data_IF_083092606089
#
_entry.id   IF_083092606089
#
_cell.length_a   1.000
_cell.length_b   1.000
_cell.length_c   1.000
_cell.angle_alpha   90.00
_cell.angle_beta   90.00
_cell.angle_gamma   90.00
#
_symmetry.space_group_name_H-M   'P 1'
#
loop_
_entity.id
_entity.type
_entity.pdbx_description
1 polymer ?
#
# COMPACT_ATOMS: atom_id res chain seq x y z
N UNK A 1 -8.09 35.88 5.56
CA UNK A 1 -7.44 34.83 6.00
C UNK A 1 -8.22 33.64 5.59
N UNK A 2 -7.40 32.79 4.13
CA UNK A 2 -8.58 31.88 3.84
C UNK A 2 -8.41 30.29 4.86
N UNK A 3 -8.91 29.88 5.09
CA UNK A 3 -8.77 28.47 5.72
C UNK A 3 -8.11 27.63 5.00
N UNK A 4 -7.12 27.19 4.72
CA UNK A 4 -6.25 26.53 4.69
C UNK A 4 -7.11 25.06 5.16
N UNK A 5 -7.43 24.28 4.41
CA UNK A 5 -8.27 23.10 4.63
C UNK A 5 -7.08 21.64 5.31
N UNK A 6 -6.92 21.52 5.99
CA UNK A 6 -5.79 20.42 6.30
C UNK A 6 -5.37 19.10 5.39
N UNK A 7 -4.21 19.19 4.90
CA UNK A 7 -3.81 18.62 3.28
C UNK A 7 -4.15 16.76 4.41
N UNK A 8 -4.98 15.95 3.92
CA UNK A 8 -5.04 14.98 4.51
C UNK A 8 -4.49 14.11 3.49
N UNK A 9 -3.44 13.57 3.99
CA UNK A 9 -2.19 12.19 3.42
C UNK A 9 -3.53 10.83 3.23
N UNK A 10 -3.52 10.48 1.95
CA UNK A 10 -4.58 9.13 2.20
C UNK A 10 -3.88 8.09 2.79
N UNK A 11 -4.64 7.12 3.41
CA UNK A 11 -3.91 6.34 3.63
C UNK A 11 -2.92 5.25 2.71
N UNK A 12 -3.53 4.83 1.59
CA UNK A 12 -2.76 4.23 0.78
C UNK A 12 -1.46 4.99 -0.16
N UNK A 13 -1.48 6.29 0.24
CA UNK A 13 -0.39 6.79 0.15
C UNK A 13 1.09 6.34 0.74
N UNK A 14 0.47 6.59 2.27
CA UNK A 14 1.53 6.39 3.18
C UNK A 14 1.89 4.19 3.31
N UNK A 15 1.29 3.96 2.48
CA UNK A 15 1.18 2.22 2.35
C UNK A 15 2.13 1.92 1.54
N UNK A 16 2.30 2.36 0.19
CA UNK A 16 3.06 2.37 -0.74
C UNK A 16 4.54 3.38 -0.23
N UNK A 17 4.53 4.06 0.50
CA UNK A 17 5.99 4.63 1.03
C UNK A 17 6.61 4.05 1.53
N UNK A 18 6.13 3.17 2.30
CA UNK A 18 6.51 1.76 3.27
C UNK A 18 7.38 1.11 2.24
N UNK A 19 6.09 0.43 1.47
CA UNK A 19 6.63 -1.11 0.67
C UNK A 19 7.42 -0.41 -0.38
N UNK A 20 7.90 0.88 -0.57
CA UNK A 20 8.95 0.85 -1.68
C UNK A 20 10.20 1.22 -0.89
N UNK A 21 10.10 1.72 0.23
CA UNK A 21 11.80 2.09 1.50
C UNK A 21 11.51 0.58 1.87
N UNK A 22 11.15 -0.24 2.05
CA UNK A 22 11.15 -2.00 2.48
C UNK A 22 11.99 -2.55 1.46
N UNK A 23 11.33 -2.65 -0.19
CA UNK A 23 12.11 -3.44 -0.99
C UNK A 23 13.63 -2.97 -1.41
N UNK A 24 13.89 -1.52 -1.09
CA UNK A 24 14.63 -0.99 -1.22
C UNK A 24 15.92 -1.43 -0.05
N UNK A 25 15.14 -1.28 1.17
CA UNK A 25 16.08 -1.74 2.69
C UNK A 25 16.25 -2.18 3.36
N UNK A 26 15.13 -3.81 2.56
CA UNK A 26 14.95 -5.05 3.61
C UNK A 26 15.80 -5.10 4.89
N UNK A 27 17.29 -5.33 4.18
CA UNK A 27 18.32 -5.80 5.65
C UNK A 27 18.95 -4.87 6.92
N UNK A 28 18.46 -3.67 6.56
CA UNK A 28 18.73 -2.31 7.27
C UNK A 28 17.11 -2.23 8.18
N UNK A 29 15.97 -2.17 7.66
CA UNK A 29 14.71 -3.05 8.13
C UNK A 29 14.88 -4.17 9.24
N UNK A 30 15.48 -5.11 9.13
CA UNK A 30 15.17 -5.95 9.77
C UNK A 30 16.46 -5.84 11.06
N UNK A 31 17.54 -5.58 10.33
CA UNK A 31 18.54 -5.25 11.84
C UNK A 31 18.05 -3.77 12.45
N UNK A 32 17.35 -2.95 11.87
CA UNK A 32 17.05 -2.20 12.70
C UNK A 32 16.01 -2.14 14.12
N UNK A 33 14.94 -2.77 13.51
CA UNK A 33 13.63 -3.51 14.63
C UNK A 33 13.64 -4.41 15.13
N UNK A 34 14.36 -5.82 14.15
CA UNK A 34 14.74 -7.19 14.68
C UNK A 34 16.04 -7.59 14.63
N UNK A 35 17.28 -7.00 15.42
CA UNK A 35 18.26 -7.63 15.08
C UNK A 35 18.63 -9.05 15.42
N UNK A 36 17.64 -9.29 15.93
CA UNK A 36 18.15 -11.34 16.48
C UNK A 36 17.74 -11.96 15.04
N UNK A 37 17.03 -11.66 14.28
CA UNK A 37 16.55 -12.01 12.99
C UNK A 37 17.43 -11.49 12.17
N UNK A 38 17.94 -10.23 11.73
CA UNK A 38 19.00 -9.57 11.29
C UNK A 38 20.91 -10.69 11.22
N UNK A 39 20.39 -10.85 12.35
CA UNK A 39 21.82 -12.01 12.79
C UNK A 39 21.85 -13.11 12.03
N UNK A 40 20.51 -13.65 12.02
CA UNK A 40 20.48 -15.09 11.50
C UNK A 40 20.56 -15.54 9.98
N UNK A 41 20.63 -14.18 9.43
CA UNK A 41 19.88 -14.05 8.07
C UNK A 41 20.99 -13.91 7.21
N UNK A 42 21.08 -14.51 6.20
CA UNK A 42 22.07 -14.28 4.92
C UNK A 42 22.12 -12.99 4.28
N UNK A 43 22.72 -12.05 4.61
CA UNK A 43 22.32 -11.01 3.70
C UNK A 43 23.17 -10.97 2.27
N UNK A 44 23.96 -11.81 2.31
CA UNK A 44 24.63 -11.63 1.00
C UNK A 44 23.68 -12.55 -0.10
N UNK A 45 23.03 -13.23 0.27
CA UNK A 45 21.91 -14.15 -0.59
C UNK A 45 20.70 -12.44 -0.81
N UNK A 46 20.48 -12.58 -2.01
CA UNK A 46 19.29 -11.63 -2.53
C UNK A 46 18.19 -11.85 -2.09
N UNK A 47 17.34 -11.06 -0.94
CA UNK A 47 16.05 -11.39 -0.95
C UNK A 47 15.18 -11.20 -2.32
N UNK A 48 13.77 -12.18 -2.06
CA UNK A 48 12.55 -11.82 -3.16
C UNK A 48 11.69 -11.77 -2.85
N UNK A 49 10.69 -10.90 -3.39
CA UNK A 49 9.42 -10.27 -2.70
C UNK A 49 8.80 -11.33 -3.50
N UNK A 50 7.89 -12.04 -2.68
CA UNK A 50 6.80 -12.69 -2.72
C UNK A 50 5.08 -12.12 -2.68
N UNK A 51 4.95 -10.96 -3.16
CA UNK A 51 3.81 -10.11 -3.13
C UNK A 51 2.69 -10.37 -4.19
N UNK A 52 2.61 -11.59 -5.47
CA UNK A 52 2.04 -12.05 -5.53
C UNK A 52 1.15 -13.26 -4.87
N UNK A 53 2.20 -14.25 -3.67
CA UNK A 53 1.57 -15.06 -3.06
C UNK A 53 0.40 -14.42 -2.03
N UNK A 54 1.12 -13.20 -1.36
CA UNK A 54 0.53 -12.49 -0.11
C UNK A 54 -1.34 -11.86 -1.49
N UNK A 55 -1.06 -11.15 -2.42
CA UNK A 55 -2.10 -10.96 -3.03
C UNK A 55 -3.25 -11.78 -3.58
N UNK A 56 -2.80 -12.99 -3.75
CA UNK A 56 -3.85 -14.51 -3.67
C UNK A 56 -4.95 -14.51 -2.71
N UNK A 57 -4.36 -13.82 -1.68
CA UNK A 57 -4.63 -14.44 -0.12
C UNK A 57 -5.97 -13.70 -0.14
N UNK A 58 -5.67 -12.53 -0.16
CA UNK A 58 -6.55 -10.51 -0.10
C UNK A 58 -7.87 -10.76 -0.04
N UNK A 59 -8.46 -11.84 -1.25
CA UNK A 59 -10.03 -11.65 -1.37
C UNK A 59 -10.52 -12.49 -0.60
N UNK A 60 -10.12 -13.15 0.43
CA UNK A 60 -10.47 -14.29 1.26
C UNK A 60 -10.70 -13.57 2.64
N UNK A 61 -10.05 -12.99 3.20
CA UNK A 61 -9.78 -12.18 4.61
C UNK A 61 -11.05 -11.08 4.63
N UNK A 62 -11.74 -11.44 5.81
CA UNK A 62 -12.81 -10.59 6.58
C UNK A 62 -11.49 -9.01 6.74
N UNK A 63 -11.95 -7.94 6.54
CA UNK A 63 -11.77 -6.69 7.08
C UNK A 63 -11.24 -5.47 6.30
N UNK A 64 -11.68 -6.00 5.34
CA UNK A 64 -10.70 -4.48 4.32
C UNK A 64 -9.67 -4.36 4.03
N UNK A 65 -8.92 -3.21 3.29
CA UNK A 65 -7.09 -3.41 3.07
C UNK A 65 -6.63 -2.85 4.42
N UNK A 66 -5.67 -4.39 4.34
CA UNK A 66 -4.17 -3.80 4.94
C UNK A 66 -3.14 -2.87 4.64
N UNK A 67 -2.87 -2.27 5.59
CA UNK A 67 -1.68 -1.42 5.03
C UNK A 67 -0.40 -1.82 5.38
N UNK A 68 0.43 -1.47 4.38
CA UNK A 68 1.90 -2.20 3.95
C UNK A 68 2.18 -3.37 4.28
N UNK A 69 1.41 -4.67 3.59
CA UNK A 69 2.25 -6.06 3.85
C UNK A 69 2.84 -5.98 2.91
N UNK A 70 4.02 -6.42 3.22
CA UNK A 70 5.01 -7.48 2.36
C UNK A 70 5.36 -8.19 2.79
N UNK A 71 6.13 -9.49 1.58
CA UNK A 71 5.90 -10.68 1.82
C UNK A 71 7.41 -10.85 1.48
N UNK A 72 8.70 -11.48 1.96
CA UNK A 72 9.87 -11.55 1.48
C UNK A 72 10.18 -12.94 1.80
N UNK A 73 10.90 -13.65 0.92
CA UNK A 73 11.63 -14.90 1.11
C UNK A 73 13.40 -14.42 1.27
N UNK A 74 13.86 -14.58 2.43
CA UNK A 74 14.87 -14.69 2.94
C UNK A 74 15.95 -15.42 3.37
N UNK A 75 17.35 -16.26 3.11
CA UNK A 75 17.78 -17.14 3.81
C UNK A 75 18.87 -16.97 4.82
N UNK A 76 18.25 -18.28 5.71
CA UNK A 76 19.75 -18.09 6.95
C UNK A 76 20.90 -18.32 6.46
N UNK A 77 21.52 -18.17 7.66
CA UNK A 77 23.39 -19.02 7.25
C UNK A 77 23.54 -20.36 7.16
N UNK A 78 22.45 -21.15 8.03
CA UNK A 78 22.70 -22.30 7.59
C UNK A 78 21.90 -23.10 6.00
N UNK A 79 21.41 -22.32 5.45
CA UNK A 79 20.83 -22.59 4.22
C UNK A 79 19.66 -22.75 3.73
N UNK A 80 18.64 -22.70 4.89
CA UNK A 80 17.54 -22.77 4.92
C UNK A 80 16.70 -21.41 4.77
N UNK A 81 15.57 -21.64 3.38
CA UNK A 81 14.58 -20.17 3.10
C UNK A 81 13.75 -20.32 4.59
N UNK A 82 13.51 -18.79 4.18
CA UNK A 82 12.52 -18.27 5.47
C UNK A 82 11.52 -17.36 4.66
N UNK A 83 9.69 -17.32 4.93
CA UNK A 83 9.64 -15.65 4.71
C UNK A 83 9.23 -15.07 5.61
N UNK A 84 9.52 -13.79 5.58
CA UNK A 84 9.23 -12.66 6.34
C UNK A 84 7.94 -11.82 5.72
N UNK A 85 6.80 -12.30 6.64
CA UNK A 85 5.55 -11.38 6.46
C UNK A 85 5.87 -10.20 6.94
N UNK A 86 6.27 -8.99 6.64
CA UNK A 86 6.43 -7.47 7.50
C UNK A 86 4.73 -7.22 7.11
N UNK A 87 3.88 -6.47 8.45
CA UNK A 87 3.25 -6.21 8.88
C UNK A 87 3.91 -4.82 9.11
N UNK A 88 3.14 -3.34 8.58
CA UNK A 88 3.11 -1.99 8.62
C UNK A 88 1.88 -1.70 8.92
N UNK A 89 1.48 -1.47 10.39
CA UNK A 89 0.53 -0.65 10.63
C UNK A 89 0.34 0.60 11.03
N UNK A 90 -0.16 1.97 10.01
CA UNK A 90 0.15 3.05 10.10
C UNK A 90 -0.85 3.96 10.58
N UNK A 91 -2.16 2.90 10.81
CA UNK A 91 -2.94 4.32 11.17
C UNK A 91 -3.46 3.39 12.85
N UNK A 92 -2.69 3.85 13.89
CA UNK A 92 -2.45 3.75 15.29
C UNK A 92 -4.00 3.02 16.22
N UNK A 93 -4.93 2.40 15.58
CA UNK A 93 -5.60 1.31 16.23
C UNK A 93 -5.06 0.38 15.89
N UNK A 94 -4.68 -0.62 16.86
CA UNK A 94 -4.73 -2.03 16.67
C UNK A 94 -6.02 -1.92 16.90
N UNK A 95 -6.85 -2.47 15.85
CA UNK A 95 -8.57 -3.04 16.06
C UNK A 95 -8.16 -4.43 16.98
N UNK A 96 -9.69 -3.93 17.43
CA UNK A 96 -10.36 -5.39 18.01
C UNK A 96 -10.24 -6.47 16.81
N UNK A 97 -9.06 -7.78 17.02
CA UNK A 97 -9.12 -8.12 16.11
C UNK A 97 -7.38 -8.44 15.32
N UNK A 98 -6.95 -7.33 15.23
CA UNK A 98 -5.53 -7.26 14.65
C UNK A 98 -4.47 -8.18 15.01
N UNK A 99 -4.34 -8.72 16.04
CA UNK A 99 -3.38 -9.98 16.13
C UNK A 99 -4.24 -11.34 15.36
N UNK A 100 -5.60 -11.56 15.70
CA UNK A 100 -5.92 -12.29 14.80
C UNK A 100 -5.76 -12.39 13.23
N UNK A 101 -5.65 -11.23 12.69
CA UNK A 101 -5.38 -10.80 11.31
C UNK A 101 -4.04 -11.13 11.16
N UNK A 102 -3.00 -10.24 11.86
CA UNK A 102 -1.75 -11.16 12.14
C UNK A 102 -1.17 -12.87 11.86
N UNK A 103 -2.49 -13.44 12.63
CA UNK A 103 -2.29 -14.95 13.01
C UNK A 103 -2.92 -15.15 11.64
N UNK A 104 -3.94 -15.05 10.95
CA UNK A 104 -4.80 -15.37 9.67
C UNK A 104 -4.29 -15.63 8.62
N UNK A 105 -2.87 -14.19 8.79
CA UNK A 105 -2.22 -14.39 7.32
C UNK A 105 -1.14 -15.69 6.99
N UNK A 106 -0.66 -15.17 8.39
CA UNK A 106 0.59 -16.18 8.83
C UNK A 106 0.14 -17.81 8.57
N UNK A 107 -1.07 -17.88 9.09
CA UNK A 107 -1.70 -19.66 8.78
C UNK A 107 -2.01 -19.58 7.07
N UNK A 108 -2.82 -18.84 6.56
CA UNK A 108 -2.92 -18.93 5.38
C UNK A 108 -1.82 -19.14 4.33
N UNK A 109 -0.64 -18.62 4.78
CA UNK A 109 0.15 -18.36 3.87
C UNK A 109 1.29 -19.95 3.93
N UNK A 110 1.50 -20.37 5.40
CA UNK A 110 2.06 -21.63 6.01
C UNK A 110 1.36 -22.78 5.41
N UNK A 111 -0.16 -22.98 5.44
CA UNK A 111 -0.91 -23.61 4.66
C UNK A 111 -0.74 -24.12 2.96
N UNK A 112 -0.94 -22.72 2.61
CA UNK A 112 -0.47 -23.13 1.29
C UNK A 112 1.00 -23.21 0.59
N UNK A 113 1.76 -23.35 1.39
CA UNK A 113 3.05 -23.57 1.71
C UNK A 113 3.83 -24.54 2.63
N UNK A 114 3.59 -25.53 2.65
CA UNK A 114 3.71 -26.36 4.05
C UNK A 114 5.22 -26.84 4.07
N UNK A 115 6.28 -26.23 3.20
CA UNK A 115 7.36 -26.75 2.87
C UNK A 115 8.45 -25.29 3.95
N UNK A 116 7.72 -24.59 3.59
CA UNK A 116 7.87 -23.11 4.16
C UNK A 116 7.85 -22.36 5.54
N UNK A 117 8.91 -21.74 6.78
CA UNK A 117 8.07 -21.36 7.75
C UNK A 117 8.00 -19.67 7.43
N UNK A 118 6.79 -19.00 8.11
CA UNK A 118 6.52 -17.73 7.83
C UNK A 118 6.70 -17.14 9.23
N UNK A 119 7.65 -15.90 9.28
CA UNK A 119 7.50 -15.07 10.45
C UNK A 119 7.16 -14.04 9.86
N UNK A 120 5.89 -13.57 11.15
CA UNK A 120 5.30 -12.50 10.89
C UNK A 120 5.90 -11.58 12.03
N UNK A 121 6.76 -10.12 11.60
CA UNK A 121 7.10 -9.01 11.87
C UNK A 121 5.98 -7.72 12.36
N UNK A 122 6.12 -7.26 12.56
CA UNK A 122 5.05 -6.01 13.17
C UNK A 122 5.89 -5.19 13.96
N UNK A 123 5.50 -3.81 12.79
CA UNK A 123 5.59 -2.30 13.43
C UNK A 123 4.39 -1.40 13.32
N UNK A 124 4.19 -0.66 14.56
CA UNK A 124 3.12 -0.18 14.66
C UNK A 124 3.66 1.53 14.97
N UNK A 125 3.30 2.39 13.62
CA UNK A 125 3.55 3.58 13.91
C UNK A 125 2.75 4.83 14.21
N UNK A 126 1.74 5.16 15.47
CA UNK A 126 0.55 5.51 15.77
C UNK A 126 0.48 5.98 17.21
N UNK A 127 0.60 4.65 17.84
CA UNK A 127 -0.36 4.44 18.85
C UNK A 127 0.55 4.29 20.25
N UNK A 128 0.35 5.11 21.33
CA UNK A 128 1.01 4.96 22.19
C UNK A 128 0.52 3.95 23.55
N UNK A 129 -0.40 3.15 23.25
CA UNK A 129 -0.61 2.16 24.18
C UNK A 129 0.22 1.13 23.79
N UNK A 130 0.23 0.39 24.86
CA UNK A 130 1.19 -1.09 24.62
C UNK A 130 0.50 -2.27 23.99
N UNK A 131 0.70 -2.63 22.68
CA UNK A 131 0.11 -3.51 21.82
C UNK A 131 0.87 -4.79 22.11
N UNK A 132 0.28 -6.38 22.81
CA UNK A 132 1.11 -7.64 22.57
C UNK A 132 0.93 -7.92 20.95
N UNK A 133 2.04 -8.38 20.69
CA UNK A 133 2.33 -9.30 19.94
C UNK A 133 1.89 -10.50 19.82
N UNK A 134 0.42 -10.93 20.48
CA UNK A 134 0.25 -12.22 20.60
C UNK A 134 -1.18 -12.24 20.46
N UNK A 135 -1.56 -13.37 19.76
CA UNK A 135 -3.19 -13.84 19.26
C UNK A 135 -3.01 -15.40 19.83
N UNK A 136 -4.19 -15.53 21.19
CA UNK A 136 -4.50 -16.82 21.59
C UNK A 136 -6.44 -16.67 21.76
N UNK A 137 -6.77 -18.24 21.75
CA UNK A 137 -8.08 -18.26 22.31
C UNK A 137 -7.94 -19.88 22.57
N UNK A 138 -8.56 -20.07 23.81
CA UNK A 138 -9.04 -21.52 24.08
C UNK A 138 -10.47 -21.77 24.25
N UNK A 139 -10.81 -22.65 23.82
CA UNK A 139 -12.32 -23.31 24.36
C UNK A 139 -12.50 -24.59 24.00
N UNK A 140 -13.00 -25.43 25.70
CA UNK A 140 -13.12 -26.95 25.59
C UNK A 140 -12.15 -28.00 25.16
N UNK A 141 -10.92 -27.43 26.32
CA UNK A 141 -9.61 -28.20 26.20
C UNK A 141 -9.40 -27.86 24.36
N UNK A 142 -9.44 -27.30 23.91
CA UNK A 142 -8.76 -26.83 22.44
C UNK A 142 -8.40 -25.13 22.30
N UNK A 143 -6.90 -24.93 22.19
CA UNK A 143 -6.42 -23.96 22.49
C UNK A 143 -5.03 -23.27 21.62
N UNK A 144 -5.05 -22.46 21.39
CA UNK A 144 -3.73 -21.68 20.34
C UNK A 144 -3.41 -20.53 20.92
N UNK A 145 -2.06 -20.45 21.18
CA UNK A 145 -1.10 -19.33 21.34
C UNK A 145 -0.25 -19.25 19.97
N UNK A 146 -0.74 -18.12 19.32
CA UNK A 146 0.31 -17.37 18.68
C UNK A 146 1.13 -16.55 18.69
N UNK A 147 2.53 -16.27 18.73
CA UNK A 147 2.99 -15.12 19.25
C UNK A 147 4.18 -14.42 18.15
N UNK A 148 3.95 -13.05 18.19
CA UNK A 148 5.34 -12.83 16.73
C UNK A 148 5.82 -11.33 17.41
N UNK A 149 7.32 -11.10 16.40
CA UNK A 149 7.54 -10.35 17.14
C UNK A 149 6.87 -8.69 16.91
N UNK A 150 6.48 -7.48 17.49
CA UNK A 150 6.03 -6.43 17.38
C UNK A 150 7.16 -4.71 17.90
N UNK A 151 6.90 -4.23 17.31
CA UNK A 151 7.77 -3.00 17.41
C UNK A 151 6.63 -1.83 17.42
N UNK A 152 7.09 -0.79 18.54
CA UNK A 152 6.18 0.39 18.47
C UNK A 152 6.78 1.46 18.10
N UNK A 153 6.55 2.36 17.22
CA UNK A 153 7.69 4.02 17.27
C UNK A 153 7.06 4.79 18.47
N UNK A 154 6.20 4.67 19.05
CA UNK A 154 5.86 6.06 19.93
C UNK A 154 7.24 5.98 20.97
N UNK A 155 8.14 4.77 21.59
CA UNK A 155 9.02 4.89 22.60
C UNK A 155 10.22 5.61 21.85
N UNK A 156 10.63 5.15 20.53
CA UNK A 156 11.58 6.09 19.54
C UNK A 156 11.21 7.74 19.78
N UNK A 157 10.25 8.14 20.43
CA UNK A 157 10.53 9.73 20.71
C UNK A 157 11.32 9.63 21.67
N UNK A 158 11.82 9.34 22.53
CA UNK A 158 12.75 9.44 23.36
C UNK A 158 14.27 9.54 23.54
N UNK A 159 14.76 8.94 21.94
CA UNK A 159 15.56 9.03 21.26
C UNK A 159 16.09 9.21 20.39
N UNK A 160 15.58 10.74 20.66
CA UNK A 160 15.48 11.38 18.70
C UNK A 160 16.87 11.70 18.70
N UNK A 161 17.67 12.25 19.49
CA UNK A 161 19.31 12.46 19.20
C UNK A 161 19.84 11.24 18.61
N UNK A 162 19.52 9.83 19.06
CA UNK A 162 20.30 9.03 18.65
C UNK A 162 19.62 8.23 17.27
N UNK A 163 18.82 8.60 17.28
CA UNK A 163 18.18 8.53 15.85
C UNK A 163 18.61 9.07 14.91
N UNK A 164 18.72 10.79 15.07
CA UNK A 164 19.69 11.26 13.89
C UNK A 164 20.81 11.26 13.79
N UNK A 165 21.45 10.74 14.57
CA UNK A 165 23.44 10.29 14.49
C UNK A 165 23.39 8.93 13.93
N UNK A 166 21.59 7.77 13.42
CA UNK A 166 22.09 6.19 13.75
C UNK A 166 22.10 6.17 11.93
N UNK A 167 23.65 5.86 11.46
CA UNK A 167 23.72 5.74 10.07
C UNK A 167 22.67 4.57 9.10
N UNK A 168 21.50 4.22 10.00
CA UNK A 168 20.63 3.44 9.49
C UNK A 168 19.66 3.78 8.86
N UNK A 169 19.00 3.75 7.50
CA UNK A 169 18.05 4.92 6.96
C UNK A 169 16.61 4.86 7.64
N UNK A 170 16.71 3.12 8.40
CA UNK A 170 15.22 3.28 9.32
C UNK A 170 15.26 3.99 10.10
N UNK A 171 16.48 4.61 11.15
CA UNK A 171 16.30 5.80 11.58
C UNK A 171 15.68 7.55 11.43
N UNK A 172 16.24 7.51 10.11
CA UNK A 172 15.49 8.55 9.48
C UNK A 172 14.02 8.44 9.43
N UNK A 173 13.70 7.53 8.41
CA UNK A 173 12.44 7.20 8.50
C UNK A 173 11.52 7.24 9.49
N UNK A 174 12.01 6.67 11.14
CA UNK A 174 11.21 6.74 12.22
C UNK A 174 11.00 8.40 12.61
N UNK A 175 12.25 8.93 12.64
CA UNK A 175 12.56 10.65 12.90
C UNK A 175 11.20 10.95 12.20
N UNK A 176 11.17 11.06 10.49
CA UNK A 176 10.25 11.36 9.64
C UNK A 176 8.62 11.24 10.26
N UNK A 177 8.85 9.50 10.62
CA UNK A 177 7.18 9.64 10.76
C UNK A 177 6.61 10.25 12.66
N UNK A 178 7.57 10.04 13.08
CA UNK A 178 7.28 10.80 14.89
C UNK A 178 7.26 12.24 14.70
N UNK A 179 7.92 12.73 13.58
CA UNK A 179 7.76 14.15 13.33
C UNK A 179 6.87 14.49 12.41
N UNK A 180 6.10 13.78 11.34
CA UNK A 180 4.93 14.11 10.62
C UNK A 180 4.12 14.00 11.71
N UNK A 181 3.91 12.78 12.93
CA UNK A 181 2.93 13.04 13.57
C UNK A 181 2.42 14.23 14.26
N UNK A 182 3.75 14.79 15.23
CA UNK A 182 3.99 15.68 16.63
C UNK A 182 3.37 17.01 15.10
N UNK A 183 3.63 17.26 14.24
CA UNK A 183 3.64 18.63 13.57
C UNK A 183 1.99 18.30 12.31
N UNK A 184 1.42 17.64 12.90
CA UNK A 184 -0.42 17.76 12.65
C UNK A 184 -0.67 18.91 12.67
N UNK A 185 -1.24 19.95 11.49
CA UNK A 185 -1.47 20.96 11.49
C UNK A 185 -1.10 21.70 12.00
N UNK A 186 0.44 21.55 11.73
CA UNK A 186 1.77 22.84 12.12
C UNK A 186 2.92 22.63 10.25
N UNK A 187 1.96 23.28 9.17
CA UNK A 187 3.30 23.20 8.36
C UNK A 187 4.82 24.10 8.28
N UNK A 188 4.54 24.94 9.42
CA UNK A 188 5.80 25.97 9.23
C UNK A 188 6.74 24.54 9.91
N UNK A 189 6.25 24.18 11.27
CA UNK A 189 7.13 23.09 11.99
C UNK A 189 7.66 22.07 11.39
N UNK A 190 6.56 21.37 10.13
CA UNK A 190 7.05 20.55 9.65
C UNK A 190 7.74 20.73 8.36
N UNK A 191 7.54 21.74 7.81
CA UNK A 191 8.98 22.06 7.48
C UNK A 191 10.48 22.10 7.68
N UNK A 192 10.35 22.76 8.70
CA UNK A 192 12.10 22.82 9.57
C UNK A 192 12.26 21.92 9.29
N UNK A 193 11.36 20.87 10.07
CA UNK A 193 11.95 18.99 10.20
C UNK A 193 11.92 18.50 9.04
N UNK A 194 11.48 18.25 8.06
CA UNK A 194 11.94 17.76 6.85
C UNK A 194 12.85 18.62 5.69
N UNK A 195 12.98 20.22 6.23
CA UNK A 195 14.38 20.35 5.25
C UNK A 195 16.01 19.62 6.05
N UNK A 196 15.56 19.80 7.58
CA UNK A 196 16.42 19.07 8.30
C UNK A 196 17.02 17.58 7.99
N UNK A 197 15.80 16.85 7.54
CA UNK A 197 16.02 15.64 7.26
C UNK A 197 16.64 15.65 5.64
N UNK A 198 16.08 16.13 5.07
CA UNK A 198 16.38 16.22 3.72
C UNK A 198 18.23 16.31 3.31
N UNK A 199 18.94 17.72 4.22
CA UNK A 199 19.48 18.04 4.39
C UNK A 199 20.80 16.84 4.74
N UNK A 200 20.23 16.33 5.84
CA UNK A 200 20.74 14.71 6.51
C UNK A 200 21.26 13.32 5.71
N UNK A 201 20.28 13.55 4.79
CA UNK A 201 20.36 12.22 3.69
C UNK A 201 21.62 12.34 3.00
N UNK A 202 22.17 13.65 2.79
CA UNK A 202 23.63 13.27 1.63
C UNK A 202 24.89 12.97 2.69
N UNK A 203 24.27 13.28 4.27
CA UNK A 203 26.12 13.23 4.76
C UNK A 203 26.05 11.62 5.22
N UNK A 204 25.63 10.82 5.43
CA UNK A 204 25.37 9.24 5.72
C UNK A 204 26.23 8.34 4.47
N UNK A 205 26.68 9.00 3.56
CA UNK A 205 27.26 7.97 2.18
C UNK A 205 26.30 6.94 1.94
N UNK A 206 25.13 7.63 1.77
CA UNK A 206 24.18 6.21 1.38
C UNK A 206 23.93 6.00 -0.09
N UNK A 207 23.69 5.08 -0.77
CA UNK A 207 23.57 4.95 -2.71
C UNK A 207 22.24 5.73 -2.96
N UNK A 208 22.35 6.55 -3.99
CA UNK A 208 21.53 6.92 -4.58
C UNK A 208 19.88 6.79 -4.44
N UNK A 209 20.00 5.14 -4.83
CA UNK A 209 18.84 4.63 -4.74
C UNK A 209 17.98 4.29 -2.95
N UNK A 210 18.46 4.47 -2.23
CA UNK A 210 18.22 4.76 -0.57
C UNK A 210 18.03 6.31 -0.05
N UNK A 211 18.77 7.17 -0.93
CA UNK A 211 18.05 8.83 -0.52
C UNK A 211 17.02 8.60 -1.47
N UNK A 212 17.00 7.92 -2.52
CA UNK A 212 15.49 8.44 -3.55
C UNK A 212 14.25 7.55 -2.89
N UNK A 213 14.55 6.43 -2.13
CA UNK A 213 13.64 5.98 -1.40
C UNK A 213 13.16 6.77 0.09
N UNK A 214 14.11 7.01 0.17
CA UNK A 214 13.54 7.39 2.07
C UNK A 214 13.32 9.10 1.41
N UNK A 215 13.98 9.74 0.23
CA UNK A 215 13.33 10.98 0.46
C UNK A 215 11.58 10.80 -0.30
N UNK A 216 11.46 10.10 -1.15
CA UNK A 216 9.52 9.50 -1.04
C UNK A 216 9.29 9.12 0.18
N UNK A 217 9.97 8.45 0.69
CA UNK A 217 8.87 8.17 2.00
C UNK A 217 8.79 9.58 2.80
N UNK A 218 9.87 10.22 3.14
CA UNK A 218 9.60 11.99 4.02
C UNK A 218 8.45 12.67 2.80
N UNK A 219 8.50 12.42 1.73
CA UNK A 219 7.67 13.41 1.44
C UNK A 219 6.25 12.96 1.23
N UNK A 220 5.43 11.65 1.23
CA UNK A 220 4.02 11.21 1.38
C UNK A 220 4.11 11.42 3.17
N UNK A 221 5.20 10.92 4.08
CA UNK A 221 5.08 11.29 5.54
C UNK A 221 4.54 12.52 5.61
N UNK A 222 5.84 13.76 5.14
CA UNK A 222 5.71 14.72 5.57
C UNK A 222 5.29 15.97 4.76
N UNK A 223 4.07 15.55 4.32
CA UNK A 223 3.37 16.53 3.07
C UNK A 223 3.21 17.93 3.83
N UNK A 224 3.67 18.98 2.54
CA UNK A 224 3.64 20.06 2.69
C UNK A 224 2.41 21.33 1.73
N UNK A 225 2.27 22.61 2.06
CA UNK A 225 1.66 22.87 0.80
C UNK A 225 2.41 23.53 -0.11
N UNK A 226 2.18 23.45 -1.56
CA UNK A 226 2.65 23.59 -2.82
C UNK A 226 4.11 24.44 -2.28
N UNK A 227 3.69 25.52 -1.63
CA UNK A 227 5.02 26.63 -1.59
C UNK A 227 6.06 26.17 -0.90
N UNK A 228 6.06 25.39 -0.26
CA UNK A 228 6.84 24.88 1.09
C UNK A 228 7.86 23.48 0.38
N UNK A 229 6.76 22.97 -0.43
CA UNK A 229 7.36 21.73 -1.30
C UNK A 229 8.42 22.35 -2.19
N UNK A 230 8.05 23.23 -2.73
CA UNK A 230 8.80 23.86 -3.68
C UNK A 230 10.10 24.20 -3.36
N UNK A 231 10.03 25.16 -2.15
CA UNK A 231 11.65 25.26 -1.03
C UNK A 231 12.09 24.13 -0.78
N UNK A 232 11.57 23.26 -0.59
CA UNK A 232 12.27 21.85 -0.01
C UNK A 232 13.06 21.47 -1.36
N UNK A 233 12.50 21.44 -2.29
CA UNK A 233 13.10 20.70 -3.62
C UNK A 233 14.37 22.07 -4.04
N UNK A 234 13.70 23.26 -3.78
CA UNK A 234 14.87 23.97 -3.89
C UNK A 234 16.62 23.79 -2.77
N UNK A 235 16.11 23.57 -1.88
CA UNK A 235 17.02 23.09 -1.47
C UNK A 235 17.97 21.67 -1.36
N UNK A 236 17.14 20.74 -2.03
CA UNK A 236 17.77 19.95 -2.81
C UNK A 236 18.41 20.28 -3.90
N UNK A 237 18.40 21.15 -4.74
CA UNK A 237 18.98 21.54 -5.96
C UNK A 237 20.53 22.24 -5.00
N UNK A 238 20.13 23.12 -4.52
CA UNK A 238 21.43 23.96 -3.59
C UNK A 238 22.09 23.16 -3.14
N UNK A 239 22.13 21.79 -2.52
CA UNK A 239 22.69 20.64 -2.10
C UNK A 239 22.95 19.65 -3.16
N UNK A 240 22.71 19.47 -3.93
CA UNK A 240 23.14 18.77 -5.27
C UNK A 240 24.52 19.30 -6.24
N UNK A 241 24.00 20.85 -6.34
CA UNK A 241 25.08 21.60 -6.94
C UNK A 241 26.37 21.53 -5.78
N UNK A 242 26.02 21.77 -4.84
CA UNK A 242 27.01 22.33 -4.46
C UNK A 242 28.26 21.01 -3.73
N UNK A 243 27.63 19.79 -3.90
CA UNK A 243 28.48 18.54 -3.63
C UNK A 243 28.87 17.93 -5.19
N UNK A 244 28.40 18.47 -6.02
CA UNK A 244 28.62 17.98 -7.77
C UNK A 244 28.24 16.56 -8.00
N UNK A 245 26.82 16.35 -6.93
CA UNK A 245 25.94 15.19 -6.73
C UNK A 245 24.43 15.42 -7.69
N UNK A 246 24.47 14.74 -8.61
CA UNK A 246 22.84 14.59 -9.23
C UNK A 246 22.41 13.48 -8.75
N UNK A 247 21.59 13.36 -7.54
CA UNK A 247 21.38 12.03 -6.93
C UNK A 247 19.20 12.16 -7.63
N UNK A 248 19.23 12.72 -7.50
CA UNK A 248 17.49 13.50 -7.51
C UNK A 248 16.95 14.85 -8.54
N UNK A 249 17.68 14.69 -10.31
CA UNK A 249 17.45 15.55 -10.67
C UNK A 249 15.79 15.96 -10.26
N UNK A 250 15.06 17.45 -10.19
CA UNK A 250 13.64 17.78 -9.54
C UNK A 250 12.65 16.87 -10.69
N UNK A 251 13.50 16.54 -11.97
CA UNK A 251 12.45 16.17 -12.94
C UNK A 251 12.16 14.92 -13.11
N UNK A 252 13.18 13.97 -12.51
CA UNK A 252 12.92 12.81 -12.25
C UNK A 252 12.09 12.62 -10.99
N UNK A 253 11.92 13.28 -10.38
CA UNK A 253 11.09 13.28 -8.92
C UNK A 253 9.61 13.57 -9.53
N UNK A 254 9.28 14.25 -10.11
CA UNK A 254 8.04 14.76 -10.79
C UNK A 254 7.09 14.15 -11.71
N UNK A 255 8.56 13.63 -12.58
CA UNK A 255 7.78 12.23 -13.37
C UNK A 255 7.83 10.99 -12.70
N UNK A 256 8.59 10.64 -12.13
CA UNK A 256 8.29 9.74 -10.68
C UNK A 256 6.86 9.64 -10.19
N UNK A 257 6.71 10.86 -9.81
CA UNK A 257 5.40 11.58 -9.05
C UNK A 257 3.73 10.95 -9.82
N UNK A 258 4.59 11.60 -11.04
CA UNK A 258 3.34 11.37 -12.07
C UNK A 258 2.79 9.85 -12.34
N UNK A 259 3.88 9.25 -12.55
CA UNK A 259 3.76 7.73 -13.06
C UNK A 259 3.38 7.11 -11.71
N UNK A 260 3.72 7.00 -10.79
CA UNK A 260 2.74 6.63 -9.39
C UNK A 260 1.89 7.10 -9.35
N UNK A 261 1.27 8.44 -9.26
CA UNK A 261 0.10 9.25 -9.63
C UNK A 261 -1.23 8.25 -10.43
N UNK A 262 -0.44 8.24 -11.79
CA UNK A 262 -0.93 7.54 -13.07
C UNK A 262 -1.25 6.07 -12.57
N UNK A 263 -0.18 5.29 -12.35
CA UNK A 263 -0.51 4.10 -11.59
C UNK A 263 -1.42 3.86 -10.18
N UNK A 264 -1.61 4.24 -9.68
CA UNK A 264 -2.40 4.69 -8.63
C UNK A 264 -4.12 4.81 -8.84
N UNK A 265 -4.21 6.18 -9.78
CA UNK A 265 -5.46 5.80 -10.55
C UNK A 265 -5.98 4.72 -11.41
N UNK A 266 -4.96 4.05 -12.40
CA UNK A 266 -5.09 3.45 -12.87
C UNK A 266 -5.34 1.98 -12.28
N UNK A 267 -4.66 1.83 -11.18
CA UNK A 267 -5.16 0.82 -9.98
C UNK A 267 -6.94 0.34 -9.56
N UNK A 268 -6.72 1.94 -8.85
CA UNK A 268 -8.15 2.41 -8.75
C UNK A 268 -8.87 2.00 -9.38
N UNK A 269 -9.31 2.85 -10.96
CA UNK A 269 -10.02 2.10 -11.69
C UNK A 269 -10.31 0.99 -12.52
N UNK A 270 -9.37 0.17 -12.29
CA UNK A 270 -8.68 -1.39 -12.79
C UNK A 270 -9.99 -1.68 -11.45
N UNK A 271 -9.80 -1.54 -9.48
CA UNK A 271 -10.14 -2.27 -8.92
C UNK A 271 -11.77 -1.87 -8.71
N UNK A 272 -12.20 -0.92 -9.30
CA UNK A 272 -13.58 -0.26 -9.44
C UNK A 272 -14.04 -1.02 -10.18
N UNK A 273 -13.85 -1.29 -11.34
CA UNK A 273 -14.64 -1.97 -12.69
C UNK A 273 -14.54 -3.67 -12.38
N UNK A 274 -13.29 -4.36 -11.29
CA UNK A 274 -13.64 -5.65 -11.24
C UNK A 274 -14.79 -5.78 -10.38
N UNK A 275 -14.23 -4.69 -9.17
CA UNK A 275 -15.27 -5.09 -8.22
C UNK A 275 -16.85 -5.17 -8.33
N UNK A 276 -17.13 -3.90 -9.38
CA UNK A 276 -18.22 -4.07 -9.72
C UNK A 276 -18.84 -5.08 -10.88
N UNK A 277 -17.68 -5.97 -11.42
CA UNK A 277 -18.10 -7.05 -12.43
C UNK A 277 -18.44 -8.38 -11.14
N UNK A 278 -17.41 -8.34 -10.50
CA UNK A 278 -17.56 -9.23 -9.44
C UNK A 278 -19.18 -9.30 -8.89
N UNK A 279 -19.85 -8.07 -8.19
CA UNK A 279 -20.74 -7.16 -7.74
C UNK A 279 -22.19 -7.74 -8.72
N UNK A 280 -21.68 -7.76 -9.78
CA UNK A 280 -22.76 -8.07 -10.98
C UNK A 280 -22.56 -9.23 -11.01
N UNK A 281 -21.88 -10.47 -10.84
CA UNK A 281 -22.00 -12.20 -11.28
C UNK A 281 -22.37 -12.59 -9.88
N UNK A 282 -21.88 -12.27 -8.50
CA UNK A 282 -22.96 -12.74 -7.71
C UNK A 282 -24.69 -12.23 -7.44
N UNK A 283 -24.23 -11.16 -8.07
CA UNK A 283 -26.30 -10.58 -7.99
C UNK A 283 -27.06 -11.80 -9.18
N UNK A 284 -26.21 -12.04 -10.48
CA UNK A 284 -26.81 -12.37 -11.48
C UNK A 284 -27.08 -14.16 -11.25
N UNK A 285 -25.87 -14.88 -10.70
CA UNK A 285 -25.77 -15.80 -10.03
C UNK A 285 -26.97 -15.95 -8.89
N UNK A 286 -26.84 -15.40 -7.92
CA UNK A 286 -28.18 -15.51 -7.06
C UNK A 286 -29.62 -15.26 -7.44
N UNK A 287 -29.49 -14.29 -8.52
CA UNK A 287 -31.04 -14.30 -9.29
C UNK A 287 -31.57 -15.56 -10.69
N UNK A 288 -30.81 -15.44 -10.56
CA UNK A 288 -30.80 -16.63 -12.29
C UNK A 288 -30.05 -17.94 -12.09
N UNK A 289 -29.36 -17.98 -10.79
CA UNK A 289 -28.81 -19.55 -10.93
C UNK A 289 -27.47 -19.57 -11.34
N UNK A 290 -26.63 -20.32 -11.96
CA UNK A 290 -25.28 -20.21 -12.48
C UNK A 290 -25.47 -20.20 -13.69
N UNK A 291 -24.56 -19.23 -14.26
CA UNK A 291 -24.41 -18.66 -15.83
C UNK A 291 -23.11 -19.72 -16.02
N UNK A 292 -23.08 -19.99 -17.10
CA UNK A 292 -22.49 -20.64 -18.26
C UNK A 292 -20.99 -19.50 -18.60
N UNK A 293 -20.05 -20.70 -19.21
CA UNK A 293 -18.48 -19.76 -19.13
C UNK A 293 -18.56 -19.30 -20.18
N UNK A 294 -19.30 -19.60 -21.33
CA UNK A 294 -19.98 -18.14 -22.46
C UNK A 294 -20.55 -16.78 -22.48
N UNK A 295 -21.55 -17.33 -21.01
CA UNK A 295 -22.14 -15.88 -20.73
C UNK A 295 -21.09 -14.95 -19.96
N UNK A 296 -20.24 -15.52 -18.75
CA UNK A 296 -19.37 -15.03 -17.98
C UNK A 296 -18.35 -14.22 -18.74
N UNK A 297 -17.91 -14.96 -19.74
CA UNK A 297 -16.63 -14.46 -21.13
C UNK A 297 -17.42 -13.67 -21.09
N UNK A 298 -18.60 -13.30 -21.55
CA UNK A 298 -19.32 -11.90 -22.21
C UNK A 298 -19.55 -10.75 -21.80
N UNK A 299 -20.12 -11.05 -20.19
CA UNK A 299 -19.79 -9.94 -18.99
C UNK A 299 -18.76 -9.50 -19.18
N UNK A 300 -17.48 -10.24 -18.79
CA UNK A 300 -15.77 -10.02 -18.86
C UNK A 300 -15.39 -9.14 -19.86
N UNK A 301 -16.12 -8.87 -20.79
CA UNK A 301 -15.49 -7.55 -22.00
C UNK A 301 -16.96 -6.90 -21.87
N UNK A 302 -17.90 -6.54 -20.93
CA UNK A 302 -18.53 -5.35 -20.87
C UNK A 302 -17.66 -3.81 -20.56
N UNK A 303 -18.19 -2.91 -21.00
CA UNK A 303 -18.06 -1.38 -20.13
C UNK A 303 -18.56 -1.69 -19.26
N UNK A 304 -17.16 -0.60 -18.09
CA UNK A 304 -17.76 0.14 -17.10
C UNK A 304 -19.53 0.53 -16.90
N UNK A 305 -19.63 1.31 -18.07
CA UNK A 305 -20.69 1.92 -18.64
C UNK A 305 -21.96 0.87 -18.44
N UNK A 306 -21.44 -0.06 -19.36
CA UNK A 306 -22.71 -1.76 -19.80
C UNK A 306 -22.14 -2.00 -18.62
N UNK A 307 -21.64 -2.38 -17.42
CA UNK A 307 -21.87 -2.90 -16.21
C UNK A 307 -23.01 -2.19 -15.17
N UNK A 308 -22.76 -1.15 -15.16
CA UNK A 308 -24.00 0.15 -14.52
C UNK A 308 -24.78 0.14 -14.52
N UNK A 309 -25.04 -0.06 -16.28
CA UNK A 309 -26.71 -0.05 -16.63
C UNK A 309 -27.01 -1.50 -16.68
N UNK A 310 -26.37 -2.82 -16.77
CA UNK A 310 -27.28 -4.10 -16.31
C UNK A 310 -27.36 -3.58 -15.08
N UNK A 311 -26.74 -3.51 -14.23
CA UNK A 311 -26.67 -3.84 -12.65
C UNK A 311 -28.26 -2.98 -12.69
N UNK A 312 -28.79 -1.58 -13.23
CA UNK A 312 -29.86 -1.85 -12.97
C UNK A 312 -31.00 -2.81 -14.15
N UNK A 313 -30.72 -2.84 -14.93
CA UNK A 313 -31.63 -3.34 -15.73
C UNK A 313 -31.99 -5.50 -15.09
N UNK A 314 -30.88 -5.56 -13.73
CA UNK A 314 -31.00 -6.73 -13.46
C UNK A 314 -31.90 -7.29 -12.16
N UNK A 315 -32.32 -5.48 -12.26
CA UNK A 315 -33.83 -5.69 -11.10
C UNK A 315 -35.33 -5.76 -11.60
N UNK A 316 -35.00 -6.04 -13.22
CA UNK A 316 -36.34 -6.40 -14.01
C UNK A 316 -36.24 -8.18 -14.28
N UNK A 317 -34.63 -8.54 -14.58
CA UNK A 317 -34.77 -9.77 -15.15
C UNK A 317 -35.37 -10.70 -13.85
N UNK A 318 -35.86 -11.71 -14.49
CA UNK A 318 -36.88 -13.16 -13.64
C UNK A 318 -36.21 -13.90 -14.58
N UNK A 319 -35.40 -14.37 -15.72
CA UNK A 319 -34.92 -15.62 -16.25
C UNK A 319 -33.82 -15.20 -17.29
N UNK A 320 -33.12 -15.97 -17.16
CA UNK A 320 -31.69 -16.23 -18.22
C UNK A 320 -31.56 -15.79 -19.62
N UNK A 321 -32.89 -15.75 -19.58
CA UNK A 321 -33.41 -15.08 -21.33
C UNK A 321 -32.99 -13.83 -21.48
N UNK A 322 -33.49 -12.86 -20.32
CA UNK A 322 -33.76 -11.68 -20.40
C UNK A 322 -32.50 -11.07 -20.51
N UNK A 323 -31.37 -11.48 -19.85
CA UNK A 323 -30.14 -11.03 -19.65
C UNK A 323 -29.33 -11.31 -21.12
N UNK A 324 -29.54 -12.70 -21.95
CA UNK A 324 -29.31 -13.13 -22.74
C UNK A 324 -30.05 -12.04 -23.97
N UNK A 325 -30.81 -11.60 -24.02
CA UNK A 325 -31.56 -10.35 -24.30
C UNK A 325 -31.13 -8.94 -24.61
N UNK A 326 -30.65 -8.75 -23.21
CA UNK A 326 -29.72 -7.50 -23.00
C UNK A 326 -28.53 -7.58 -23.62
N UNK A 327 -28.15 -8.69 -23.30
CA UNK A 327 -26.29 -8.57 -24.14
C UNK A 327 -26.60 -8.43 -25.03
N UNK A 328 -27.10 -9.07 -25.65
CA UNK A 328 -27.39 -8.87 -27.44
C UNK A 328 -27.65 -7.94 -28.19
N UNK A 329 -28.68 -7.10 -27.20
CA UNK A 329 -29.06 -5.15 -27.32
C UNK A 329 -27.64 -4.76 -27.40
N UNK A 330 -26.47 -4.73 -26.60
CA UNK A 330 -25.81 -4.38 -26.73
C UNK A 330 -24.39 -4.46 -27.24
N UNK A 331 -24.60 -5.34 -27.97
CA UNK A 331 -23.41 -5.65 -29.49
C UNK A 331 -24.22 -5.54 -30.53
N UNK A 332 -25.29 -4.91 -30.63
CA UNK A 332 -25.91 -4.96 -31.59
C UNK A 332 -25.34 -2.79 -32.30
N UNK A 333 -24.87 -2.64 -33.42
CA UNK A 333 -24.28 -1.55 -33.45
C UNK A 333 -25.31 -0.72 -33.87
N UNK A 334 -25.22 0.61 -33.44
CA UNK A 334 -26.39 1.56 -33.30
C UNK A 334 -26.78 1.95 -34.87
N UNK A 335 -27.87 1.78 -35.12
CA UNK A 335 -28.37 1.84 -36.19
C UNK A 335 -28.34 3.76 -35.85
N UNK A 336 -27.69 4.34 -37.13
CA UNK A 336 -27.67 6.28 -36.96
C UNK A 336 -29.11 6.67 -37.31
N UNK A 337 -29.98 7.33 -36.67
CA UNK A 337 -30.66 7.94 -36.67
C UNK A 337 -30.39 9.28 -37.78
N UNK A 338 -30.69 8.83 -39.07
CA UNK A 338 -30.89 9.80 -39.88
C UNK A 338 -31.59 11.36 -39.52
N UNK A 339 -31.01 11.85 -39.21
CA UNK A 339 -31.56 13.47 -39.25
C UNK A 339 -32.30 13.61 -40.65
N UNK A 340 -33.91 13.83 -40.48
CA UNK A 340 -33.82 14.28 -41.99
C UNK A 340 -34.50 16.08 -41.75
N UNK A 341 -33.23 16.16 -43.36
CA UNK A 341 -33.36 18.00 -43.50
C UNK A 341 -34.51 17.92 -43.93
N UNK A 342 -35.37 18.96 -43.13
CA UNK A 342 -36.63 19.65 -43.95
C UNK A 342 -35.96 20.79 -44.72
N UNK A 343 -35.89 21.05 -46.00
CA UNK A 343 -36.16 21.88 -46.41
C UNK A 343 -37.40 22.84 -46.31
N UNK A 344 -37.23 23.93 -45.76
CA UNK A 344 -38.64 25.19 -46.54
C UNK A 344 -37.86 26.06 -47.58
N UNK A 345 -38.14 25.75 -48.43
CA UNK A 345 -38.50 26.76 -49.29
C UNK A 345 -39.00 27.94 -48.89
N UNK A 346 -38.99 29.92 -48.97
CA UNK A 346 -39.31 30.59 -49.59
C UNK A 346 -38.77 31.84 -48.56
#
# INVERSE_FOLDING_TARGET
MKNSQPISVTTDEQDSAWKELLDTCLPDFVAFFFPDIARDVDWTKRWEPKDKELAKLKPDLPGGKLYADKLYQVWLKNGKAKWLLIHIEVQGRAHRGFARRVYDYNYRIKAKHPGIDVVSLVVITETKRPVAGRYAWAHWGCSLVFTFPLVQLAPFAERLTELENDPNPFATAVVAQLKALETRGDAARRFAWKRRLVEGLYDHGWTRERIAALFRFMDFAMKLPAELEDQIMQTIQEIEEGKQMSILAPFEIRAMEKGAQQGLQQGLQQGIENGLLEAVLLQLAHRLGELNSATQAKLRKLSFEQLQALLVALLDFRQKADLLAWLKAQTSPAVATKKSNGKTAK
#
